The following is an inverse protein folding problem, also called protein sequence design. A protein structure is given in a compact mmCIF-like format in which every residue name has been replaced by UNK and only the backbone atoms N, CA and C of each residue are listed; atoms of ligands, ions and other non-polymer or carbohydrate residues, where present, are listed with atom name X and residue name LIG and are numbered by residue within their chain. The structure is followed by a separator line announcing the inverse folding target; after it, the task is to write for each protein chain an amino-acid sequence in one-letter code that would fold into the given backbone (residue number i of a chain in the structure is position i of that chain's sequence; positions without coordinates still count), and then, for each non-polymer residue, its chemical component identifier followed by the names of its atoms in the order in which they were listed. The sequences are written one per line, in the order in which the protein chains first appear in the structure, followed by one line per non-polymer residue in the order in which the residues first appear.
data_IF_414892001045
#
_entry.id   IF_414892001045
#
_cell.length_a   1.000
_cell.length_b   1.000
_cell.length_c   1.000
_cell.angle_alpha   90.00
_cell.angle_beta   90.00
_cell.angle_gamma   90.00
#
_symmetry.space_group_name_H-M   'P 1'
#
loop_
_entity.id
_entity.type
_entity.pdbx_description
1 polymer ?
#
# COMPACT_ATOMS: atom_id res chain seq x y z
N UNK A 1 21.78 -18.02 22.11
CA UNK A 1 21.42 -18.41 23.59
C UNK A 1 20.10 -17.19 24.05
N UNK A 2 20.47 -16.06 23.29
CA UNK A 2 19.74 -14.82 23.80
C UNK A 2 18.28 -14.84 23.08
N UNK A 3 18.17 -15.31 21.51
CA UNK A 3 16.87 -15.04 20.98
C UNK A 3 15.58 -16.01 21.18
N UNK A 4 16.35 -17.50 21.93
CA UNK A 4 15.64 -18.34 22.16
C UNK A 4 15.30 -18.02 23.12
N UNK A 5 15.80 -17.25 24.79
CA UNK A 5 15.37 -17.02 25.88
C UNK A 5 14.47 -15.97 25.59
N UNK A 6 14.35 -14.96 24.75
CA UNK A 6 13.65 -13.55 24.31
C UNK A 6 12.38 -14.13 23.33
N UNK A 7 12.15 -15.12 22.96
CA UNK A 7 11.16 -15.69 22.21
C UNK A 7 10.60 -16.11 23.19
N UNK A 8 10.70 -17.57 23.90
CA UNK A 8 10.22 -18.17 24.87
C UNK A 8 9.66 -17.10 26.22
N UNK A 9 10.31 -16.42 26.43
CA UNK A 9 9.82 -15.31 27.73
C UNK A 9 8.65 -14.36 26.95
N UNK A 10 8.46 -14.36 26.07
CA UNK A 10 7.75 -13.55 24.84
C UNK A 10 6.35 -13.61 24.91
N UNK A 11 6.69 -15.13 24.26
CA UNK A 11 5.59 -16.35 24.07
C UNK A 11 4.57 -16.65 24.72
N UNK A 12 5.38 -16.90 26.27
CA UNK A 12 4.47 -17.25 27.57
C UNK A 12 3.90 -16.20 27.74
N UNK A 13 4.14 -15.18 27.89
CA UNK A 13 3.29 -13.89 28.57
C UNK A 13 2.51 -13.43 27.84
N UNK A 14 2.55 -13.60 26.41
CA UNK A 14 1.86 -13.40 25.34
C UNK A 14 0.50 -14.77 25.42
N UNK A 15 0.87 -15.88 25.89
CA UNK A 15 -0.45 -17.17 26.15
C UNK A 15 -0.88 -17.09 27.32
N UNK A 16 0.08 -16.81 28.72
CA UNK A 16 -0.82 -15.99 29.88
C UNK A 16 -1.85 -14.90 29.80
N UNK A 17 -1.61 -14.14 28.92
CA UNK A 17 -2.87 -13.21 28.76
C UNK A 17 -3.86 -13.55 28.27
N UNK A 18 -3.52 -14.70 27.01
CA UNK A 18 -4.51 -14.98 26.34
C UNK A 18 -5.35 -16.03 27.32
N UNK A 19 -5.06 -16.62 28.35
CA UNK A 19 -5.62 -17.81 28.74
C UNK A 19 -6.22 -16.63 30.16
N UNK A 20 -6.09 -15.66 30.66
CA UNK A 20 -7.00 -15.11 31.91
C UNK A 20 -7.59 -14.02 30.93
N UNK A 21 -6.57 -13.32 29.83
CA UNK A 21 -7.87 -11.85 29.40
C UNK A 21 -8.42 -11.99 28.63
N UNK A 22 -8.03 -13.32 27.13
CA UNK A 22 -8.46 -13.06 26.19
C UNK A 22 -8.19 -12.11 25.52
N UNK A 23 -7.12 -11.71 25.32
CA UNK A 23 -6.35 -10.65 24.40
C UNK A 23 -5.09 -10.49 25.29
N UNK A 24 -4.11 -10.14 23.78
CA UNK A 24 -2.57 -9.62 24.14
C UNK A 24 -2.07 -8.47 23.47
N UNK A 25 -1.04 -7.94 23.95
CA UNK A 25 -0.98 -6.75 22.69
C UNK A 25 0.25 -7.59 21.40
N UNK A 26 -0.45 -7.26 20.26
CA UNK A 26 -0.10 -7.49 19.27
C UNK A 26 -0.36 -9.03 19.04
N UNK A 27 -1.75 -9.35 19.07
CA UNK A 27 -2.23 -10.77 18.83
C UNK A 27 -2.64 -10.88 17.71
N UNK A 28 -2.69 -10.02 16.49
CA UNK A 28 -2.51 -9.95 15.33
C UNK A 28 -1.26 -11.17 14.67
N UNK A 29 -0.14 -11.42 15.16
CA UNK A 29 1.05 -12.33 15.29
C UNK A 29 0.55 -13.52 15.46
N UNK A 30 -0.08 -13.95 16.35
CA UNK A 30 -0.97 -15.64 16.26
C UNK A 30 -2.18 -15.78 15.61
N UNK A 31 -2.68 -14.64 14.10
CA UNK A 31 -4.08 -14.46 13.40
C UNK A 31 -3.71 -16.15 12.72
N UNK A 32 -2.67 -16.97 12.38
CA UNK A 32 -2.75 -17.89 11.74
C UNK A 32 -2.95 -19.26 12.44
N UNK A 33 -2.71 -19.70 13.75
CA UNK A 33 -3.13 -20.25 15.14
C UNK A 33 -4.32 -19.80 15.53
N UNK A 34 -4.78 -18.74 15.61
CA UNK A 34 -6.30 -18.90 16.01
C UNK A 34 -7.39 -18.71 14.69
N UNK A 35 -7.14 -18.35 13.50
CA UNK A 35 -7.44 -19.05 12.04
C UNK A 35 -7.99 -20.54 12.42
N UNK A 36 -7.17 -21.40 12.48
CA UNK A 36 -7.35 -22.47 12.61
C UNK A 36 -6.48 -22.77 10.87
N UNK A 37 -6.09 -21.46 10.29
CA UNK A 37 -5.08 -21.50 9.04
C UNK A 37 -3.64 -22.64 8.76
N UNK A 38 -3.64 -22.95 7.63
CA UNK A 38 -2.77 -24.01 7.46
C UNK A 38 -1.37 -23.04 7.45
N UNK A 39 -0.09 -23.07 7.71
CA UNK A 39 0.86 -22.47 7.32
C UNK A 39 1.50 -21.92 5.72
N UNK A 40 1.49 -20.76 5.24
CA UNK A 40 1.97 -19.88 4.13
C UNK A 40 0.23 -19.74 3.63
N UNK A 41 -0.88 -20.14 3.67
CA UNK A 41 -2.67 -19.73 3.36
C UNK A 41 -2.61 -18.58 3.55
N UNK A 42 -3.43 -18.08 2.65
CA UNK A 42 -3.76 -16.73 2.61
C UNK A 42 -4.76 -15.83 3.74
N UNK A 43 -3.83 -14.92 4.57
CA UNK A 43 -4.70 -14.28 5.74
C UNK A 43 -6.37 -13.44 5.25
N UNK A 44 -6.92 -14.01 6.29
CA UNK A 44 -8.69 -13.15 5.30
C UNK A 44 -8.32 -11.64 5.71
N UNK A 45 -8.74 -10.91 5.03
CA UNK A 45 -8.81 -9.55 4.36
C UNK A 45 -9.91 -8.55 4.07
N UNK A 46 -10.12 -7.64 4.44
CA UNK A 46 -11.40 -6.71 4.62
C UNK A 46 -12.19 -7.35 3.34
N UNK A 47 -11.17 -7.62 2.06
CA UNK A 47 -12.55 -8.12 0.87
C UNK A 47 -13.09 -9.32 1.23
N UNK A 48 -12.82 -9.96 2.57
CA UNK A 48 -13.27 -11.46 2.55
C UNK A 48 -15.01 -11.38 3.14
N UNK A 49 -14.67 -9.63 3.39
CA UNK A 49 -16.07 -9.60 4.23
C UNK A 49 -17.23 -8.52 2.80
N UNK A 50 -16.58 -8.33 2.04
CA UNK A 50 -17.35 -7.87 0.59
C UNK A 50 -18.05 -9.15 0.51
N UNK A 51 -19.35 -8.97 -0.02
CA UNK A 51 -19.93 -9.89 -1.09
C UNK A 51 -18.65 -10.43 -2.44
N UNK A 52 -19.38 -11.13 -3.37
CA UNK A 52 -18.06 -11.32 -4.49
C UNK A 52 -17.95 -10.65 -5.06
N UNK A 53 -19.24 -9.94 -5.34
CA UNK A 53 -19.44 -9.00 -6.59
C UNK A 53 -19.48 -7.48 -6.22
N UNK A 54 -18.56 -7.21 -5.27
CA UNK A 54 -18.72 -5.65 -4.79
C UNK A 54 -17.62 -4.72 -5.66
N UNK A 55 -17.57 -3.42 -5.89
CA UNK A 55 -17.28 -2.71 -6.96
C UNK A 55 -15.89 -1.99 -5.99
N UNK A 56 -14.50 -2.02 -6.77
CA UNK A 56 -13.43 -1.37 -6.36
C UNK A 56 -13.21 -0.52 -6.72
N UNK A 57 -12.79 0.61 -6.36
CA UNK A 57 -12.26 2.17 -6.40
C UNK A 57 -10.56 1.90 -6.66
N UNK A 58 -9.64 2.05 -7.34
CA UNK A 58 -8.39 2.15 -7.36
C UNK A 58 -8.19 4.07 -7.65
N UNK A 59 -7.90 5.01 -6.79
CA UNK A 59 -7.61 6.32 -6.77
C UNK A 59 -5.93 5.69 -6.93
N UNK A 60 -5.88 7.17 -7.64
CA UNK A 60 -4.33 7.55 -8.46
C UNK A 60 -3.25 5.74 -8.90
N UNK A 61 -4.32 5.32 -9.47
CA UNK A 61 -4.21 3.86 -10.01
C UNK A 61 -2.18 3.48 -10.03
N UNK A 62 -1.92 4.47 -10.96
CA UNK A 62 -0.76 4.59 -11.07
C UNK A 62 0.22 4.58 -10.39
N UNK A 63 0.11 4.66 -9.29
CA UNK A 63 0.99 5.11 -7.61
C UNK A 63 0.90 3.73 -7.02
N UNK A 64 -0.69 3.99 -6.80
CA UNK A 64 -1.73 2.59 -6.34
C UNK A 64 -0.91 1.26 -6.29
N UNK A 65 -1.40 0.53 -7.25
CA UNK A 65 -1.48 -0.95 -7.84
C UNK A 65 0.43 -1.19 -7.82
N UNK A 66 1.43 -0.35 -8.01
CA UNK A 66 2.55 -0.40 -7.61
C UNK A 66 2.68 -1.24 -6.01
N UNK A 67 2.40 0.19 -5.31
CA UNK A 67 2.27 -0.16 -3.79
C UNK A 67 1.81 -1.63 -3.43
N UNK A 68 0.67 -1.72 -3.68
CA UNK A 68 0.36 -3.24 -3.38
C UNK A 68 1.09 -4.79 -3.71
N UNK A 69 1.43 -4.47 -5.42
CA UNK A 69 2.42 -5.21 -5.47
C UNK A 69 3.35 -5.01 -4.60
N UNK A 70 4.68 -4.39 -4.31
CA UNK A 70 5.33 -4.05 -2.76
C UNK A 70 4.74 -4.43 -1.45
N UNK A 71 4.03 -5.04 -1.13
CA UNK A 71 3.45 -4.68 0.08
C UNK A 71 3.85 -5.87 0.90
N UNK A 72 3.69 -7.47 -0.20
CA UNK A 72 4.35 -8.46 0.74
C UNK A 72 5.54 -8.63 0.81
N UNK A 73 6.59 -8.12 -0.19
CA UNK A 73 7.49 -8.49 0.37
C UNK A 73 8.47 -7.15 1.27
N UNK A 74 8.04 -5.86 0.89
CA UNK A 74 8.54 -5.06 1.95
C UNK A 74 7.86 -6.03 3.79
N UNK A 75 6.75 -6.18 3.63
CA UNK A 75 5.97 -6.77 5.07
C UNK A 75 6.94 -8.26 5.14
N UNK A 76 7.44 -8.89 4.72
CA UNK A 76 7.51 -10.12 4.89
C UNK A 76 9.54 -9.51 4.85
N UNK A 77 10.22 -8.81 4.71
CA UNK A 77 11.46 -8.61 4.48
C UNK A 77 11.91 -8.29 6.28
N UNK A 78 10.98 -7.31 6.64
CA UNK A 78 10.83 -6.84 8.01
C UNK A 78 10.52 -8.14 9.36
N UNK A 79 9.60 -8.54 8.68
CA UNK A 79 9.36 -9.76 9.95
C UNK A 79 10.10 -10.92 9.58
N UNK A 80 10.58 -10.75 9.15
CA UNK A 80 11.82 -12.31 9.15
C UNK A 80 12.89 -11.81 9.70
N UNK A 81 13.31 -10.60 9.62
CA UNK A 81 14.81 -10.07 10.44
C UNK A 81 13.82 -10.10 12.26
N UNK A 82 12.57 -10.25 12.58
CA UNK A 82 11.72 -10.12 13.92
C UNK A 82 11.47 -11.82 14.48
N UNK A 83 11.66 -12.23 13.30
CA UNK A 83 11.40 -13.99 13.21
C UNK A 83 13.20 -14.30 14.03
N UNK A 84 14.56 -14.03 12.34
CA UNK A 84 15.56 -14.43 13.17
C UNK A 84 15.95 -13.83 14.13
N UNK A 85 15.93 -13.06 14.97
CA UNK A 85 16.38 -12.61 15.94
C UNK A 85 15.42 -12.70 17.21
N UNK A 86 14.38 -13.88 17.15
CA UNK A 86 13.62 -14.55 18.36
C UNK A 86 12.45 -13.28 18.76
N UNK A 87 12.28 -12.26 18.34
CA UNK A 87 11.42 -11.62 18.95
C UNK A 87 9.54 -11.93 18.35
N UNK A 88 9.37 -12.41 17.31
CA UNK A 88 8.40 -12.97 17.17
C UNK A 88 8.59 -14.80 16.83
N UNK A 89 7.34 -15.76 16.88
CA UNK A 89 7.30 -16.90 16.38
C UNK A 89 7.31 -17.35 14.78
N UNK A 90 7.79 -17.63 14.21
CA UNK A 90 7.77 -18.20 12.25
C UNK A 90 6.23 -18.12 11.93
N UNK A 91 5.42 -18.43 12.66
CA UNK A 91 3.88 -18.13 12.33
C UNK A 91 3.05 -16.44 12.37
N UNK A 92 3.92 -15.81 12.91
CA UNK A 92 4.02 -13.95 12.67
C UNK A 92 3.86 -13.99 11.13
N UNK A 93 4.85 -14.71 10.08
CA UNK A 93 5.09 -14.19 9.09
C UNK A 93 3.89 -14.77 8.21
N UNK A 94 2.92 -15.34 8.50
CA UNK A 94 1.51 -15.57 8.01
C UNK A 94 0.68 -14.84 8.51
N UNK A 95 0.71 -14.08 9.31
CA UNK A 95 0.24 -12.41 8.89
C UNK A 95 0.81 -11.51 8.18
N UNK A 96 0.19 -11.11 7.03
CA UNK A 96 0.75 -10.31 6.47
C UNK A 96 -0.44 -9.78 5.36
N UNK A 97 0.22 -9.27 4.37
CA UNK A 97 -0.58 -8.63 3.08
C UNK A 97 -0.29 -9.91 2.29
N UNK A 98 -1.49 -9.81 1.33
CA UNK A 98 -1.89 -10.70 -0.43
C UNK A 98 -0.64 -10.38 -1.02
N UNK A 99 -0.09 -11.27 -1.67
CA UNK A 99 0.48 -11.22 -2.98
C UNK A 99 -0.33 -10.90 -3.79
N UNK A 100 0.78 -10.11 -4.98
CA UNK A 100 0.04 -9.57 -5.87
C UNK A 100 -1.05 -10.27 -6.65
N UNK A 101 -0.33 -11.03 -6.91
CA UNK A 101 -1.53 -12.78 -7.65
C UNK A 101 -2.90 -12.58 -6.85
N UNK A 102 -2.95 -12.81 -5.32
CA UNK A 102 -4.00 -13.06 -4.99
C UNK A 102 -4.84 -12.06 -4.98
N UNK A 103 -4.42 -10.89 -4.62
CA UNK A 103 -5.19 -9.53 -5.05
C UNK A 103 -5.99 -9.91 -6.54
N UNK A 104 -5.22 -9.51 -6.94
CA UNK A 104 -5.29 -9.54 -8.05
C UNK A 104 -6.59 -10.49 -8.61
N UNK A 105 -6.68 -11.80 -7.87
CA UNK A 105 -7.65 -12.78 -7.99
C UNK A 105 -9.20 -12.36 -7.39
N UNK A 106 -8.53 -11.39 -6.24
CA UNK A 106 -9.95 -10.78 -5.63
C UNK A 106 -10.21 -9.77 -6.04
N UNK A 107 -10.17 -9.26 -7.38
CA UNK A 107 -10.24 -7.85 -8.01
C UNK A 107 -10.86 -8.04 -9.04
N UNK A 108 -12.25 -8.70 -9.21
CA UNK A 108 -12.67 -8.69 -10.48
C UNK A 108 -13.61 -7.67 -11.19
N UNK A 109 -14.32 -6.39 -10.27
CA UNK A 109 -14.76 -5.27 -10.96
C UNK A 109 -14.17 -4.09 -10.15
N UNK A 110 -12.89 -3.57 -11.15
CA UNK A 110 -12.03 -2.05 -10.52
C UNK A 110 -12.33 -1.36 -11.21
N UNK A 111 -12.58 0.03 -11.24
CA UNK A 111 -12.54 1.30 -11.85
C UNK A 111 -11.13 1.54 -11.35
N UNK A 112 -10.02 1.91 -12.25
CA UNK A 112 -8.78 2.34 -12.08
C UNK A 112 -8.60 3.99 -12.80
N UNK A 113 -8.88 4.92 -11.20
CA UNK A 113 -8.61 6.15 -11.51
C UNK A 113 -7.16 6.90 -11.31
N UNK A 114 -6.60 7.44 -12.58
CA UNK A 114 -5.20 8.15 -12.66
C UNK A 114 -5.40 9.07 -13.90
N UNK A 115 -4.99 10.41 -13.47
CA UNK A 115 -5.04 11.63 -15.11
C UNK A 115 -4.13 10.66 -15.61
N UNK A 116 -3.25 9.98 -14.84
CA UNK A 116 -1.49 9.16 -15.84
C UNK A 116 -1.50 7.39 -15.53
N UNK A 117 -2.46 6.81 -16.22
CA UNK A 117 -2.48 5.46 -16.07
C UNK A 117 -1.41 4.69 -17.01
N UNK A 118 -1.10 3.70 -15.90
CA UNK A 118 -0.07 3.26 -15.49
C UNK A 118 -0.30 1.63 -17.02
N UNK A 119 1.11 1.09 -17.01
CA UNK A 119 0.93 0.18 -18.06
C UNK A 119 -0.10 -1.35 -17.74
N UNK A 120 -0.49 -1.68 -16.66
CA UNK A 120 -0.85 -2.56 -15.92
C UNK A 120 -2.43 -2.32 -15.79
N UNK A 121 -2.98 -0.97 -15.74
CA UNK A 121 -4.05 -0.49 -16.28
C UNK A 121 -4.65 -0.21 -16.92
N UNK A 122 -4.05 -0.19 -18.01
CA UNK A 122 -4.24 -0.19 -19.39
C UNK A 122 -4.14 -1.38 -19.76
N UNK A 123 -3.31 -2.68 -19.24
CA UNK A 123 -3.80 -3.92 -20.01
C UNK A 123 -4.76 -4.50 -19.45
N UNK A 124 -4.99 -3.72 -18.27
CA UNK A 124 -6.16 -4.92 -17.82
C UNK A 124 -7.49 -4.07 -17.69
N UNK A 125 -7.68 -3.15 -18.51
CA UNK A 125 -8.79 -2.57 -19.24
C UNK A 125 -9.02 -3.31 -20.68
N UNK A 126 -8.21 -3.74 -21.17
CA UNK A 126 -8.25 -4.00 -22.66
C UNK A 126 -8.06 -2.99 -23.39
N UNK A 127 -7.59 -1.65 -23.19
CA UNK A 127 -7.53 0.13 -23.75
C UNK A 127 -8.79 0.70 -23.59
N UNK A 128 -10.04 -0.33 -22.85
CA UNK A 128 -11.39 0.83 -22.60
C UNK A 128 -10.72 2.10 -21.69
N UNK A 129 -10.86 3.35 -22.48
CA UNK A 129 -10.87 4.64 -20.95
C UNK A 129 -11.62 5.17 -21.34
N UNK A 130 -12.32 5.69 -20.00
CA UNK A 130 -13.11 6.80 -20.07
C UNK A 130 -12.55 8.17 -19.08
N UNK A 131 -12.12 9.32 -20.55
CA UNK A 131 -11.93 10.40 -19.64
C UNK A 131 -12.72 11.29 -19.50
N UNK A 132 -12.12 12.19 -18.47
CA UNK A 132 -13.03 13.28 -17.81
C UNK A 132 -11.85 14.17 -18.02
N UNK A 133 -11.57 15.25 -19.22
CA UNK A 133 -10.93 16.27 -18.93
C UNK A 133 -11.16 17.69 -18.69
N UNK A 134 -12.86 17.86 -18.91
CA UNK A 134 -13.55 19.11 -18.80
C UNK A 134 -13.67 18.87 -17.29
N UNK A 135 -13.48 20.22 -16.89
CA UNK A 135 -13.10 20.77 -15.20
C UNK A 135 -14.76 21.55 -14.87
N UNK A 136 -15.00 21.45 -14.21
CA UNK A 136 -16.57 21.92 -13.87
C UNK A 136 -16.27 22.97 -13.30
N UNK A 137 -15.19 23.55 -12.74
CA UNK A 137 -14.68 25.39 -12.78
C UNK A 137 -14.34 26.12 -14.04
N UNK A 138 -14.11 25.25 -15.44
CA UNK A 138 -13.70 25.83 -16.45
C UNK A 138 -11.94 26.22 -16.41
N UNK A 139 -11.65 26.01 -15.35
CA UNK A 139 -10.30 25.82 -15.47
C UNK A 139 -9.31 24.99 -16.32
N UNK A 140 -8.45 26.26 -17.18
CA UNK A 140 -7.82 25.39 -18.07
C UNK A 140 -6.42 24.63 -17.35
N UNK A 141 -5.91 23.82 -18.70
CA UNK A 141 -4.63 23.40 -18.45
C UNK A 141 -3.33 24.66 -18.66
N UNK A 142 -2.13 24.78 -17.83
CA UNK A 142 -1.92 25.32 -17.78
C UNK A 142 -0.75 25.37 -19.07
N UNK A 143 0.08 26.68 -19.64
CA UNK A 143 0.54 27.24 -20.41
C UNK A 143 2.07 26.33 -20.01
N UNK A 144 3.06 25.77 -20.82
CA UNK A 144 4.20 25.08 -20.80
C UNK A 144 5.14 25.88 -21.60
N UNK A 145 6.26 26.74 -21.20
CA UNK A 145 7.64 26.95 -21.95
C UNK A 145 8.85 26.79 -21.64
N UNK A 146 9.25 25.80 -22.88
CA UNK A 146 10.46 25.76 -22.90
C UNK A 146 11.48 26.54 -22.85
N UNK A 147 12.53 26.85 -21.60
CA UNK A 147 13.83 27.41 -21.87
C UNK A 147 14.92 27.19 -21.87
N UNK A 148 16.02 27.60 -22.09
CA UNK A 148 17.43 27.03 -22.06
C UNK A 148 17.41 26.87 -20.77
N UNK A 149 18.76 25.90 -20.58
CA UNK A 149 19.07 25.43 -19.47
C UNK A 149 20.35 27.01 -18.58
N UNK A 150 21.01 26.61 -19.86
CA UNK A 150 22.28 28.26 -19.15
C UNK A 150 21.47 29.33 -18.58
N UNK A 151 21.35 29.66 -17.64
CA UNK A 151 21.03 30.50 -16.54
C UNK A 151 19.63 30.33 -16.59
N UNK A 152 19.39 28.90 -16.15
CA UNK A 152 17.93 28.99 -15.27
C UNK A 152 17.68 29.30 -14.78
N UNK A 153 18.38 29.32 -13.59
CA UNK A 153 18.37 29.68 -11.68
C UNK A 153 18.02 30.96 -11.84
N UNK A 154 19.04 32.15 -12.51
CA UNK A 154 18.75 33.29 -12.77
C UNK A 154 17.00 33.65 -13.06
N UNK A 155 16.79 32.78 -14.10
CA UNK A 155 15.47 33.18 -14.77
C UNK A 155 14.57 32.72 -13.92
N UNK A 156 14.44 31.63 -13.53
CA UNK A 156 13.56 31.26 -12.17
C UNK A 156 13.41 32.24 -11.22
N UNK A 157 13.90 32.43 -10.72
CA UNK A 157 14.01 33.89 -9.45
C UNK A 157 13.67 34.95 -9.99
N UNK A 158 13.92 35.43 -11.44
CA UNK A 158 12.82 36.67 -11.68
C UNK A 158 11.37 36.00 -11.50
N UNK A 159 11.17 34.97 -12.61
CA UNK A 159 9.70 34.35 -12.45
C UNK A 159 9.08 34.28 -11.27
N UNK A 160 9.93 33.67 -10.75
CA UNK A 160 9.13 33.79 -8.96
C UNK A 160 8.63 35.11 -8.56
N UNK A 161 9.99 35.68 -8.50
CA UNK A 161 9.76 37.33 -7.88
C UNK A 161 8.34 38.23 -8.43
N UNK A 162 8.07 38.20 -10.08
CA UNK A 162 7.17 38.24 -10.78
C UNK A 162 5.74 37.90 -9.93
N UNK A 163 5.57 36.18 -9.91
CA UNK A 163 4.76 36.09 -9.03
C UNK A 163 3.98 36.22 -7.60
N UNK A 164 5.25 36.32 -6.75
CA UNK A 164 5.20 36.83 -5.91
C UNK A 164 4.77 38.39 -5.45
N UNK A 165 5.29 39.28 -6.44
CA UNK A 165 4.47 40.55 -6.45
C UNK A 165 2.74 40.89 -7.10
N UNK A 166 2.57 39.52 -7.35
CA UNK A 166 0.85 39.77 -7.76
C UNK A 166 0.18 38.68 -6.53
N UNK A 167 0.62 38.24 -5.68
CA UNK A 167 0.62 37.39 -4.22
C UNK A 167 0.27 36.18 -4.31
N UNK A 168 0.87 35.91 -5.16
CA UNK A 168 0.80 34.48 -5.88
C UNK A 168 1.43 33.52 -5.05
N UNK A 169 1.76 32.21 -5.39
CA UNK A 169 2.85 31.33 -4.70
C UNK A 169 4.27 32.00 -4.67
N UNK A 170 4.91 31.73 -3.95
CA UNK A 170 6.34 31.86 -3.71
C UNK A 170 6.89 30.76 -4.07
#
# INVERSE_FOLDING_TARGET
MLEAQRLNARTRFDIEMLLEAGYCPGIENYSRPLSGRAPGETPSTLFDFFPDDFLMFIDESHATVPQIGAMYAGDRSRKTTLVEHGFRLPSALDNRPLKFEKWQKKCQRVVYVSATPGPYELQRSGGEVVEQVVRPTGLLDPVIEVVPARGQVPHLLEQIRERAARGQRT
#
